data_IF_147671265224
#
_entry.id   IF_147671265224
#
_cell.length_a   1.000
_cell.length_b   1.000
_cell.length_c   1.000
_cell.angle_alpha   90.00
_cell.angle_beta   90.00
_cell.angle_gamma   90.00
#
_symmetry.space_group_name_H-M   'P 1'
#
loop_
_entity.id
_entity.type
_entity.pdbx_description
1 polymer ?
#
# COMPACT_ATOMS: atom_id res chain seq x y z
N UNK A 1 6.08 22.11 -3.55
CA UNK A 1 6.67 20.60 -3.21
C UNK A 1 5.50 19.80 -3.37
N UNK A 2 5.65 18.41 -3.83
CA UNK A 2 4.61 17.31 -4.13
C UNK A 2 4.64 16.58 -2.99
N UNK A 3 3.98 16.21 -1.65
CA UNK A 3 3.45 15.47 -0.65
C UNK A 3 3.23 14.30 -1.32
N UNK A 4 4.01 13.30 -0.58
CA UNK A 4 3.96 11.76 -1.15
C UNK A 4 3.56 11.47 0.69
N UNK A 5 2.34 10.56 0.94
CA UNK A 5 2.26 9.75 2.55
C UNK A 5 2.36 8.57 2.18
N UNK A 6 3.31 7.59 2.80
CA UNK A 6 3.14 6.54 2.57
C UNK A 6 3.39 5.78 3.61
N UNK A 7 2.74 4.25 4.16
CA UNK A 7 2.59 3.09 5.30
C UNK A 7 3.65 2.47 5.03
N UNK A 8 4.71 2.18 6.15
CA UNK A 8 5.40 1.45 6.17
C UNK A 8 6.57 1.47 5.48
N UNK A 9 7.68 2.04 5.86
CA UNK A 9 8.80 2.45 5.13
C UNK A 9 9.89 2.58 6.00
N UNK A 10 9.84 1.20 6.95
CA UNK A 10 11.04 0.47 7.78
C UNK A 10 11.89 -0.49 7.10
N UNK A 11 11.78 -1.08 5.52
CA UNK A 11 12.10 -1.73 4.75
C UNK A 11 11.22 -2.35 3.61
N UNK A 12 12.18 -3.38 2.80
CA UNK A 12 11.12 -3.67 1.45
C UNK A 12 10.44 -2.58 0.83
N UNK A 13 9.67 -2.80 -0.37
CA UNK A 13 8.99 -1.84 -1.06
C UNK A 13 8.68 -0.57 -0.43
N UNK A 14 7.86 -0.12 0.21
CA UNK A 14 7.72 1.01 0.85
C UNK A 14 9.12 1.84 1.39
N UNK A 15 9.94 1.58 1.55
CA UNK A 15 11.67 1.61 1.78
C UNK A 15 12.26 2.66 0.88
N UNK A 16 12.08 1.49 -0.41
CA UNK A 16 12.61 2.14 -1.63
C UNK A 16 11.91 3.08 -2.27
N UNK A 17 10.39 2.51 -2.11
CA UNK A 17 9.87 3.74 -2.62
C UNK A 17 10.02 5.36 -2.22
N UNK A 18 9.86 5.26 -0.77
CA UNK A 18 10.21 6.79 -0.30
C UNK A 18 12.07 7.09 -0.98
N UNK A 19 12.62 6.12 -1.10
CA UNK A 19 14.23 6.29 -1.43
C UNK A 19 13.81 7.09 -2.66
N UNK A 20 13.15 6.78 -3.60
CA UNK A 20 13.03 7.53 -4.90
C UNK A 20 12.43 8.43 -4.63
N UNK A 21 11.54 8.69 -4.44
CA UNK A 21 10.46 10.02 -4.18
C UNK A 21 11.16 11.04 -3.67
N UNK A 22 11.99 10.79 -2.40
CA UNK A 22 12.79 11.28 -1.88
C UNK A 22 13.59 11.97 -2.87
N UNK A 23 14.62 10.84 -3.69
CA UNK A 23 15.53 11.29 -4.97
C UNK A 23 14.82 12.24 -5.62
N UNK A 24 13.46 12.57 -6.08
CA UNK A 24 13.32 13.39 -6.85
C UNK A 24 12.33 14.58 -6.24
N UNK A 25 13.35 15.05 -5.16
CA UNK A 25 12.92 16.26 -4.63
C UNK A 25 11.36 16.50 -3.93
N UNK A 26 10.69 14.85 -3.63
CA UNK A 26 9.22 15.22 -2.91
C UNK A 26 9.23 15.26 -1.34
N UNK A 27 8.57 15.69 -1.24
CA UNK A 27 8.10 15.55 0.46
C UNK A 27 7.69 13.81 1.10
N UNK A 28 8.38 13.65 1.60
CA UNK A 28 7.71 12.43 2.38
C UNK A 28 7.57 12.14 3.72
N UNK A 29 5.86 11.91 4.14
CA UNK A 29 5.23 11.46 5.43
C UNK A 29 5.64 9.91 5.36
N UNK A 30 6.54 9.34 5.60
CA UNK A 30 6.76 7.90 5.99
C UNK A 30 6.18 7.31 7.64
N UNK A 31 5.63 5.72 7.49
CA UNK A 31 5.36 5.62 8.25
C UNK A 31 5.88 4.47 8.99
N UNK A 32 5.98 4.10 9.94
CA UNK A 32 6.76 2.27 10.45
C UNK A 32 6.12 2.18 12.04
N UNK A 33 5.75 0.82 12.03
CA UNK A 33 4.95 0.38 13.59
C UNK A 33 6.39 1.13 14.96
N UNK A 34 7.15 1.09 15.06
CA UNK A 34 8.23 2.45 15.81
C UNK A 34 8.80 3.78 15.32
N UNK A 35 8.14 4.03 14.58
CA UNK A 35 8.52 5.30 14.40
C UNK A 35 9.82 5.38 13.50
N UNK A 36 10.86 4.33 12.91
CA UNK A 36 12.02 4.40 12.67
C UNK A 36 12.12 3.24 11.05
N UNK A 37 12.75 4.47 10.81
CA UNK A 37 13.60 4.26 9.24
C UNK A 37 14.77 4.22 9.17
N UNK A 38 16.05 3.57 8.49
CA UNK A 38 17.08 3.60 7.97
C UNK A 38 17.40 4.88 6.75
N UNK A 39 16.25 5.75 6.35
CA UNK A 39 16.84 6.46 5.55
C UNK A 39 17.19 7.68 6.73
N UNK A 40 17.29 9.08 5.71
CA UNK A 40 18.00 10.14 6.71
C UNK A 40 18.33 11.22 5.04
N UNK A 41 16.84 12.21 5.04
CA UNK A 41 16.91 12.98 3.92
C UNK A 41 16.21 14.24 4.67
N UNK A 42 16.62 15.75 4.62
CA UNK A 42 15.46 16.66 4.89
C UNK A 42 14.15 16.88 4.53
N UNK A 43 13.89 16.38 3.26
CA UNK A 43 12.68 16.34 2.98
C UNK A 43 11.42 15.03 3.99
N UNK A 44 12.15 14.69 4.34
CA UNK A 44 11.48 12.99 5.32
C UNK A 44 11.14 13.29 6.62
N UNK A 45 9.71 13.00 6.89
CA UNK A 45 9.17 13.19 7.87
C UNK A 45 8.61 11.40 8.52
N UNK A 46 9.30 10.94 9.42
CA UNK A 46 8.59 9.36 9.60
C UNK A 46 7.87 9.86 10.79
N UNK A 47 6.54 8.94 10.98
CA UNK A 47 6.04 8.67 12.25
C UNK A 47 5.94 7.06 12.63
N UNK A 48 5.63 7.27 13.72
CA UNK A 48 5.12 5.98 14.38
C UNK A 48 3.33 5.27 13.73
N UNK A 49 3.25 4.55 13.30
CA UNK A 49 1.96 4.11 12.90
C UNK A 49 1.45 2.49 12.89
N UNK A 50 0.61 2.19 14.57
CA UNK A 50 0.18 0.84 13.99
C UNK A 50 -1.25 0.90 13.51
N UNK A 51 -1.60 0.39 12.38
CA UNK A 51 -2.58 0.43 11.45
C UNK A 51 -3.93 -0.33 12.33
N UNK A 52 -3.43 -1.19 13.43
CA UNK A 52 -4.98 -1.31 14.46
C UNK A 52 -5.04 -0.76 15.44
N UNK A 53 -4.41 0.59 15.44
CA UNK A 53 -4.72 1.39 16.85
C UNK A 53 -5.20 2.92 16.40
N UNK A 54 -7.02 2.79 15.78
CA UNK A 54 -7.12 4.01 15.65
C UNK A 54 -7.21 5.44 16.41
N UNK A 55 -6.59 5.48 17.60
CA UNK A 55 -6.20 6.67 18.03
C UNK A 55 -5.00 6.88 17.46
N UNK A 56 -3.69 6.43 16.97
CA UNK A 56 -2.74 6.94 16.07
C UNK A 56 -3.10 6.88 14.95
N UNK A 57 -4.05 6.08 14.31
CA UNK A 57 -4.76 6.59 12.93
C UNK A 57 -5.34 8.08 12.84
N UNK A 58 -6.00 8.69 13.69
CA UNK A 58 -6.25 9.77 14.38
C UNK A 58 -5.08 10.84 14.70
N UNK A 59 -4.52 10.65 15.47
CA UNK A 59 -3.32 11.17 15.88
C UNK A 59 -2.62 11.62 14.60
N UNK A 60 -1.74 10.68 13.72
CA UNK A 60 -1.15 10.85 12.38
C UNK A 60 -2.14 11.93 11.35
N UNK A 61 -3.37 11.78 11.25
CA UNK A 61 -4.07 12.39 9.85
C UNK A 61 -4.38 13.56 10.75
N UNK A 62 -4.41 13.85 12.13
CA UNK A 62 -4.53 15.49 12.53
C UNK A 62 -3.05 16.29 11.75
N UNK A 63 -1.77 15.64 12.18
CA UNK A 63 -1.04 16.10 11.95
C UNK A 63 -0.45 16.16 10.34
N UNK A 64 -1.55 15.45 9.56
CA UNK A 64 -0.76 15.68 8.29
C UNK A 64 -1.09 16.83 7.19
N UNK A 65 -0.58 17.41 6.41
CA UNK A 65 -0.72 18.51 5.79
C UNK A 65 -1.18 18.23 4.46
N UNK A 66 -1.71 19.03 3.11
CA UNK A 66 -2.54 18.23 1.98
C UNK A 66 -1.79 17.07 1.51
N UNK A 67 -1.99 16.41 0.77
CA UNK A 67 -1.48 15.09 0.28
C UNK A 67 -1.85 15.44 -0.97
N UNK A 68 -0.66 15.08 -1.80
CA UNK A 68 -0.72 14.91 -3.32
C UNK A 68 -1.02 13.02 -3.69
N UNK A 69 0.38 12.55 -2.85
CA UNK A 69 -0.01 10.59 -3.18
C UNK A 69 -0.34 9.87 -1.46
N UNK A 70 -1.08 9.37 -1.87
CA UNK A 70 -1.27 8.60 -0.65
C UNK A 70 -0.88 7.33 -1.55
N UNK A 71 0.40 6.50 -0.62
CA UNK A 71 0.05 4.60 -0.83
C UNK A 71 0.47 4.02 0.50
N UNK A 72 -0.81 3.18 0.33
CA UNK A 72 -1.26 2.23 1.03
C UNK A 72 -0.22 1.20 0.78
N UNK A 73 0.85 1.03 1.57
CA UNK A 73 1.66 0.06 1.46
C UNK A 73 1.58 -1.31 2.46
N UNK A 74 1.99 -0.18 3.71
CA UNK A 74 1.97 -1.48 5.22
C UNK A 74 1.09 -2.53 4.96
N UNK A 75 1.25 -3.96 5.28
CA UNK A 75 0.63 -4.88 5.01
C UNK A 75 1.41 -6.21 6.05
N UNK A 76 0.37 -7.34 6.02
CA UNK A 76 0.78 -8.52 6.55
C UNK A 76 0.52 -9.57 6.14
N UNK A 77 1.28 -10.80 6.45
CA UNK A 77 1.10 -12.02 5.41
C UNK A 77 1.42 -13.34 6.51
N UNK A 78 0.70 -13.45 7.70
CA UNK A 78 0.76 -13.95 8.90
C UNK A 78 0.75 -15.23 8.72
N UNK A 79 0.08 -16.28 8.34
CA UNK A 79 0.20 -17.58 7.73
C UNK A 79 1.14 -18.14 6.92
N UNK A 80 1.52 -19.31 6.87
CA UNK A 80 2.43 -20.12 5.87
C UNK A 80 2.24 -20.09 4.54
N UNK A 81 3.03 -20.08 4.03
CA UNK A 81 3.00 -19.93 2.30
C UNK A 81 2.54 -21.28 1.73
N UNK A 82 1.69 -22.00 2.65
CA UNK A 82 1.13 -23.32 2.23
C UNK A 82 0.08 -23.47 3.10
N UNK A 83 -0.19 -22.88 3.88
CA UNK A 83 -1.20 -22.77 4.68
C UNK A 83 -2.57 -23.15 3.89
N UNK A 84 -3.04 -23.55 3.82
CA UNK A 84 -4.33 -23.72 3.07
C UNK A 84 -6.01 -23.71 3.72
N UNK A 85 -5.87 -24.26 5.39
CA UNK A 85 -7.09 -24.54 6.57
C UNK A 85 -7.04 -22.81 7.12
N UNK A 86 -8.29 -22.28 7.22
CA UNK A 86 -8.71 -20.86 8.01
C UNK A 86 -7.82 -21.05 9.32
N UNK A 87 -7.89 -20.13 9.99
CA UNK A 87 -7.28 -19.86 11.02
C UNK A 87 -7.65 -18.43 11.49
N UNK A 88 -8.98 -18.74 12.36
CA UNK A 88 -9.93 -17.42 12.62
C UNK A 88 -9.16 -16.48 13.11
N UNK A 89 -7.86 -16.39 13.91
CA UNK A 89 -7.50 -15.46 14.77
C UNK A 89 -6.38 -14.89 13.68
N UNK A 90 -5.67 -15.68 13.02
CA UNK A 90 -4.65 -14.97 11.73
C UNK A 90 -5.76 -14.39 10.82
N UNK A 91 -6.55 -15.02 10.55
CA UNK A 91 -7.71 -14.34 9.64
C UNK A 91 -8.18 -12.91 10.07
N UNK A 92 -8.25 -12.76 11.27
CA UNK A 92 -8.83 -11.30 12.41
C UNK A 92 -7.39 -10.52 11.89
N UNK A 93 -6.53 -10.75 12.06
CA UNK A 93 -5.18 -10.40 12.18
C UNK A 93 -4.96 -9.37 11.06
N UNK A 94 -4.80 -10.41 10.22
CA UNK A 94 -4.72 -10.02 8.66
C UNK A 94 -5.97 -8.96 8.05
N UNK A 95 -6.76 -8.99 8.84
CA UNK A 95 -7.73 -8.29 8.18
C UNK A 95 -7.60 -6.95 8.68
N UNK A 96 -7.84 -7.13 10.09
CA UNK A 96 -6.97 -5.79 10.84
C UNK A 96 -6.10 -4.61 10.43
N UNK A 97 -5.01 -5.10 9.82
CA UNK A 97 -3.99 -4.63 9.29
C UNK A 97 -4.42 -4.29 7.79
N UNK A 98 -4.60 -5.41 7.01
CA UNK A 98 -4.38 -4.80 5.54
C UNK A 98 -5.94 -4.90 5.15
N UNK A 99 -6.85 -4.61 6.01
CA UNK A 99 -7.97 -4.07 5.31
C UNK A 99 -8.92 -2.75 6.25
N UNK A 100 -9.29 -3.55 7.38
CA UNK A 100 -9.58 -2.60 8.39
C UNK A 100 -8.85 -1.00 8.68
N UNK A 101 -8.22 -1.41 9.08
CA UNK A 101 -6.80 -0.42 9.56
C UNK A 101 -6.42 0.08 7.91
N UNK A 102 -5.75 0.03 7.07
CA UNK A 102 -5.85 0.46 5.51
C UNK A 102 -7.17 1.23 5.23
N UNK A 103 -8.19 0.90 5.47
CA UNK A 103 -9.68 1.97 4.95
C UNK A 103 -10.08 2.69 6.04
N UNK A 104 -9.70 2.52 7.35
CA UNK A 104 -9.69 3.90 8.16
C UNK A 104 -8.38 5.00 8.08
N UNK A 105 -7.71 5.08 7.66
CA UNK A 105 -6.19 5.43 7.48
C UNK A 105 -7.06 6.10 6.23
N UNK A 106 -7.52 5.37 5.14
CA UNK A 106 -7.57 6.13 4.16
C UNK A 106 -8.67 6.87 3.75
N UNK A 107 -10.03 6.87 4.67
CA UNK A 107 -10.88 7.58 4.47
C UNK A 107 -10.52 8.53 5.42
N UNK A 108 -10.24 8.38 6.57
CA UNK A 108 -9.81 9.83 7.10
C UNK A 108 -8.92 10.60 6.59
N UNK A 109 -7.65 10.25 5.64
CA UNK A 109 -7.31 10.87 5.36
C UNK A 109 -8.09 11.63 3.45
N UNK A 110 -8.86 11.38 2.77
CA UNK A 110 -9.84 11.96 2.16
C UNK A 110 -9.94 13.22 2.31
N UNK A 111 -9.98 14.25 3.20
CA UNK A 111 -10.28 15.64 3.40
C UNK A 111 -8.62 16.20 3.55
N UNK A 112 -7.64 15.55 3.65
CA UNK A 112 -6.48 16.30 3.28
C UNK A 112 -6.13 15.92 1.79
N UNK A 113 -7.01 15.45 1.07
CA UNK A 113 -6.12 14.94 -0.64
C UNK A 113 -6.86 16.04 -1.10
N UNK A 114 -5.37 16.80 -1.89
CA UNK A 114 -5.04 17.87 -2.82
C UNK A 114 -6.50 17.25 -3.86
N UNK A 115 -6.89 18.41 -5.10
CA UNK A 115 -7.35 18.10 -6.33
C UNK A 115 -6.71 17.64 -7.05
N UNK A 116 -6.81 16.07 -7.71
CA UNK A 116 -6.30 14.95 -8.77
C UNK A 116 -5.23 14.70 -8.09
N UNK A 117 -5.13 14.55 -6.57
CA UNK A 117 -4.23 13.73 -5.69
C UNK A 117 -4.50 12.32 -6.22
N UNK A 118 -3.45 11.53 -5.87
CA UNK A 118 -3.84 9.87 -6.01
C UNK A 118 -3.83 8.70 -4.91
N UNK A 119 -4.81 7.88 -5.13
CA UNK A 119 -4.41 6.53 -3.68
C UNK A 119 -4.18 5.41 -4.64
N UNK A 120 -3.07 4.85 -4.01
CA UNK A 120 -2.58 3.29 -4.65
C UNK A 120 -2.29 2.62 -2.87
N UNK A 121 -2.99 1.43 -3.78
CA UNK A 121 -3.00 0.51 -2.44
C UNK A 121 -2.48 -0.62 -2.90
N UNK A 122 -0.84 -0.93 -2.21
CA UNK A 122 -0.60 -2.08 -2.82
C UNK A 122 -1.34 -3.22 -2.15
N UNK A 123 -1.95 -4.21 -3.81
CA UNK A 123 -2.36 -5.54 -3.16
C UNK A 123 -1.34 -6.44 -3.46
N UNK A 124 -2.29 -7.46 -4.79
CA UNK A 124 -1.28 -8.54 -4.81
C UNK A 124 -1.92 -9.35 -5.97
N UNK A 125 -1.26 -9.73 -6.76
CA UNK A 125 -1.84 -10.64 -8.06
C UNK A 125 -2.80 -11.92 -7.59
N UNK A 126 -2.34 -12.53 -6.12
CA UNK A 126 -3.45 -13.15 -5.30
C UNK A 126 -4.76 -12.57 -4.83
N UNK A 127 -5.26 -11.36 -4.76
CA UNK A 127 -6.28 -10.97 -4.61
C UNK A 127 -7.65 -10.49 -5.46
N UNK A 128 -6.49 -11.35 -7.14
CA UNK A 128 -7.17 -11.48 -8.00
C UNK A 128 -8.52 -12.29 -7.83
N UNK A 129 -9.62 -12.65 -8.85
CA UNK A 129 -10.66 -13.57 -9.26
C UNK A 129 -10.35 -14.57 -10.09
N UNK A 130 -9.57 -13.51 -10.79
CA UNK A 130 -9.42 -14.45 -12.54
C UNK A 130 -8.22 -15.58 -12.55
N UNK A 131 -7.52 -15.36 -11.42
CA UNK A 131 -6.32 -16.39 -11.47
C UNK A 131 -6.27 -16.82 -9.73
N UNK A 132 -6.35 -17.66 -9.19
CA UNK A 132 -5.98 -18.27 -7.81
C UNK A 132 -5.91 -19.86 -7.87
N UNK A 133 -4.66 -19.94 -8.45
CA UNK A 133 -4.45 -21.38 -9.05
C UNK A 133 -4.01 -22.47 -7.76
N UNK A 134 -4.53 -21.91 -6.55
CA UNK A 134 -3.70 -22.94 -5.49
C UNK A 134 -4.76 -22.42 -4.07
N UNK A 135 -4.99 -22.80 -3.29
CA UNK A 135 -5.53 -22.52 -1.73
C UNK A 135 -5.23 -22.25 -0.89
N UNK A 136 -3.49 -22.37 -0.84
CA UNK A 136 -2.73 -21.55 -0.09
C UNK A 136 -2.88 -19.74 0.41
N UNK A 137 -2.43 -19.37 1.27
CA UNK A 137 -2.31 -18.39 1.87
C UNK A 137 -3.57 -17.50 1.97
N UNK A 138 -4.76 -18.38 2.70
CA UNK A 138 -6.50 -17.98 2.14
C UNK A 138 -6.53 -16.32 2.56
N UNK A 139 -6.04 -16.67 4.11
CA UNK A 139 -6.16 -15.24 4.90
C UNK A 139 -5.92 -13.81 4.15
N UNK A 140 -4.91 -14.17 3.37
CA UNK A 140 -4.01 -13.02 2.69
C UNK A 140 -4.21 -12.83 1.63
N UNK A 141 -4.31 -13.69 0.82
CA UNK A 141 -5.43 -13.66 -0.62
C UNK A 141 -6.92 -12.64 -0.08
N UNK A 142 -7.46 -13.39 0.90
CA UNK A 142 -9.09 -12.95 0.72
C UNK A 142 -9.53 -11.27 1.12
N UNK A 143 -7.91 -10.94 1.95
CA UNK A 143 -7.64 -9.57 2.33
C UNK A 143 -7.20 -8.45 1.38
N UNK A 144 -6.49 -9.31 0.62
CA UNK A 144 -6.23 -8.35 -0.94
C UNK A 144 -7.26 -8.36 -2.34
N UNK A 145 -8.16 -9.43 -2.27
CA UNK A 145 -9.82 -9.03 -2.71
C UNK A 145 -10.49 -8.14 -2.41
N UNK A 146 -10.32 -7.93 -0.52
CA UNK A 146 -11.08 -6.87 -0.27
C UNK A 146 -10.68 -5.67 -0.69
N UNK A 147 -9.56 -5.68 -0.36
CA UNK A 147 -8.84 -3.89 -1.21
C UNK A 147 -8.77 -4.13 -2.65
N UNK A 148 -8.94 -4.79 -3.12
CA UNK A 148 -9.36 -4.94 -4.39
C UNK A 148 -10.65 -4.21 -5.06
N UNK A 149 -11.62 -4.70 -4.05
CA UNK A 149 -13.16 -3.90 -3.95
C UNK A 149 -13.13 -2.66 -3.36
N UNK A 150 -12.54 -2.60 -2.52
CA UNK A 150 -12.53 -1.20 -1.62
C UNK A 150 -11.53 -0.17 -3.20
N UNK A 151 -10.63 -0.44 -3.82
CA UNK A 151 -10.26 0.25 -4.68
C UNK A 151 -11.15 0.50 -5.70
N UNK A 152 -11.90 -0.51 -5.99
CA UNK A 152 -13.08 0.07 -7.23
C UNK A 152 -14.19 0.93 -6.57
N UNK A 153 -14.85 0.51 -5.09
CA UNK A 153 -15.90 1.72 -4.94
C UNK A 153 -15.16 3.12 -4.39
N UNK A 154 -14.09 3.20 -4.03
CA UNK A 154 -13.42 4.31 -3.56
C UNK A 154 -13.14 5.20 -5.14
N UNK A 155 -12.79 4.77 -6.18
CA UNK A 155 -12.40 5.30 -7.40
C UNK A 155 -13.74 5.78 -8.09
N UNK A 156 -15.22 5.29 -7.39
CA UNK A 156 -16.56 5.68 -7.91
C UNK A 156 -16.99 6.40 -7.16
N UNK A 157 -16.65 6.43 -6.20
CA UNK A 157 -17.20 7.45 -5.16
C UNK A 157 -16.38 9.23 -4.81
N UNK A 158 -14.90 9.13 -5.89
CA UNK A 158 -14.26 10.15 -5.45
C UNK A 158 -13.79 10.54 -6.93
N UNK A 159 -14.73 10.82 -7.77
CA UNK A 159 -14.37 11.07 -9.41
C UNK A 159 -13.10 12.05 -9.99
N UNK A 160 -12.50 12.64 -8.47
CA UNK A 160 -11.77 13.75 -8.87
C UNK A 160 -10.35 13.34 -8.23
N UNK A 161 -10.67 12.23 -7.67
CA UNK A 161 -9.29 11.65 -7.27
C UNK A 161 -8.93 9.97 -7.96
N UNK A 162 -7.28 9.90 -8.41
CA UNK A 162 -7.05 8.84 -9.52
C UNK A 162 -6.86 7.91 -7.85
N UNK A 163 -7.44 6.64 -8.23
CA UNK A 163 -7.76 5.44 -7.30
C UNK A 163 -7.12 4.38 -7.46
N UNK A 164 -5.91 3.89 -7.52
CA UNK A 164 -5.69 2.14 -8.03
C UNK A 164 -5.35 1.27 -6.96
N UNK A 165 -5.26 0.13 -7.77
CA UNK A 165 -4.73 -1.18 -6.85
C UNK A 165 -3.69 -1.09 -7.44
N UNK A 166 -2.47 -1.59 -6.85
CA UNK A 166 -1.27 -2.19 -7.53
C UNK A 166 -0.36 -3.72 -7.27
N UNK A 167 0.07 -4.70 -7.94
CA UNK A 167 0.36 -6.09 -7.97
C UNK A 167 1.64 -5.88 -8.07
N UNK A 168 2.56 -5.73 -6.99
CA UNK A 168 4.01 -5.32 -7.23
C UNK A 168 4.65 -6.84 -7.57
N UNK A 169 3.98 -8.03 -7.89
CA UNK A 169 4.37 -9.26 -8.20
C UNK A 169 5.12 -9.99 -6.88
N UNK A 170 5.84 -10.95 -7.40
CA UNK A 170 6.55 -11.39 -6.11
C UNK A 170 8.39 -10.76 -6.23
N UNK A 171 8.10 -10.05 -4.91
CA UNK A 171 9.22 -9.00 -4.82
C UNK A 171 10.26 -9.94 -3.18
N UNK A 172 11.47 -9.85 -3.15
CA UNK A 172 12.47 -9.65 -2.34
C UNK A 172 12.54 -8.93 -1.73
N UNK A 173 11.95 -9.66 -0.69
CA UNK A 173 11.23 -8.63 1.29
C UNK A 173 11.19 -9.28 1.53
N UNK A 174 10.95 -9.69 2.82
CA UNK A 174 10.66 -10.58 4.56
C UNK A 174 9.17 -11.53 3.82
N UNK A 175 8.41 -10.68 3.31
CA UNK A 175 6.97 -11.33 3.01
C UNK A 175 7.18 -12.20 2.09
N UNK A 176 8.00 -11.88 0.78
CA UNK A 176 8.36 -12.40 -0.64
C UNK A 176 9.71 -13.35 -0.70
N UNK A 177 10.31 -13.44 0.58
CA UNK A 177 11.50 -14.20 0.81
C UNK A 177 12.45 -14.16 0.11
N UNK A 178 13.95 -14.85 0.01
CA UNK A 178 15.00 -15.03 -0.93
C UNK A 178 14.69 -15.49 -2.34
N UNK A 179 13.78 -15.94 -2.42
CA UNK A 179 13.39 -16.87 -3.55
C UNK A 179 13.17 -16.15 -4.42
N UNK A 180 11.92 -14.76 -4.32
CA UNK A 180 11.60 -14.34 -5.00
C UNK A 180 12.61 -13.16 -6.16
N UNK A 181 12.04 -13.07 -7.16
CA UNK A 181 13.00 -12.95 -8.57
C UNK A 181 13.40 -11.47 -8.81
N UNK A 182 12.03 -10.62 -8.36
CA UNK A 182 12.32 -8.96 -8.03
C UNK A 182 12.55 -8.66 -7.28
N UNK A 183 13.48 -7.68 -7.33
CA UNK A 183 13.87 -6.51 -6.42
C UNK A 183 12.76 -5.44 -6.11
N UNK A 184 13.05 -5.08 -4.84
CA UNK A 184 11.75 -4.05 -4.11
C UNK A 184 11.88 -2.54 -4.91
N UNK A 185 13.29 -2.38 -5.31
CA UNK A 185 13.80 -1.35 -6.01
C UNK A 185 13.22 -1.19 -7.50
N UNK A 186 13.10 -2.12 -8.03
CA UNK A 186 12.38 -2.04 -9.36
C UNK A 186 10.52 -2.30 -8.94
N UNK A 187 10.22 -2.33 -8.27
CA UNK A 187 8.99 -2.26 -7.84
C UNK A 187 8.85 -0.85 -7.55
N UNK A 188 9.86 0.02 -6.35
CA UNK A 188 9.86 1.34 -5.89
C UNK A 188 9.73 1.87 -7.67
N UNK A 189 10.48 1.58 -8.35
CA UNK A 189 10.91 2.54 -10.08
C UNK A 189 9.09 2.67 -10.51
N UNK A 190 8.61 0.95 -10.61
CA UNK A 190 7.51 0.63 -11.35
C UNK A 190 5.96 2.10 -10.50
N UNK A 191 5.90 1.58 -9.21
CA UNK A 191 5.25 2.80 -8.40
C UNK A 191 5.75 4.24 -8.84
N UNK A 192 6.82 4.90 -9.24
CA UNK A 192 6.91 6.31 -9.24
C UNK A 192 6.63 6.36 -10.85
N UNK A 193 6.79 5.56 -11.64
CA UNK A 193 6.57 5.35 -13.13
C UNK A 193 5.16 5.55 -13.31
N UNK A 194 4.48 4.64 -12.88
CA UNK A 194 2.97 4.64 -12.51
C UNK A 194 2.37 6.18 -11.98
N UNK A 195 2.68 6.34 -10.85
CA UNK A 195 2.37 8.13 -10.02
C UNK A 195 2.49 9.13 -11.58
N UNK A 196 3.30 9.12 -12.12
CA UNK A 196 3.91 10.60 -13.22
C UNK A 196 3.57 10.22 -14.25
N UNK A 197 2.64 8.82 -14.73
CA UNK A 197 1.81 9.16 -16.20
C UNK A 197 -0.07 9.49 -15.96
N UNK A 198 0.10 9.53 -16.58
CA UNK A 198 -1.47 10.38 -16.58
C UNK A 198 -2.49 8.56 -16.95
N UNK A 199 -3.64 8.77 -15.58
CA UNK A 199 -3.89 7.27 -15.75
C UNK A 199 -5.81 7.48 -15.38
N UNK A 200 -6.45 6.90 -15.79
CA UNK A 200 -7.50 6.53 -15.05
C UNK A 200 -8.02 5.61 -13.80
N UNK A 201 -8.69 5.73 -13.24
CA UNK A 201 -9.23 5.96 -12.07
C UNK A 201 -9.66 4.65 -12.05
N UNK A 202 -9.91 3.50 -10.97
CA UNK A 202 -10.43 2.07 -10.64
C UNK A 202 -9.65 1.41 -11.59
N UNK A 203 -8.46 1.35 -11.78
CA UNK A 203 -7.60 0.24 -12.58
C UNK A 203 -6.78 -0.37 -11.67
N UNK A 204 -6.28 -2.18 -11.80
CA UNK A 204 -5.26 -2.52 -11.18
C UNK A 204 -4.11 -2.80 -11.97
N UNK A 205 -3.03 -2.72 -11.78
CA UNK A 205 -1.65 -2.38 -12.27
C UNK A 205 -0.85 -3.16 -11.93
N UNK A 206 -0.19 -3.93 -12.95
CA UNK A 206 1.18 -4.53 -12.32
C UNK A 206 2.40 -4.54 -13.86
N UNK A 207 3.44 -3.94 -13.67
CA UNK A 207 4.57 -3.78 -14.46
C UNK A 207 3.61 -3.07 -15.33
N UNK A 208 3.29 -1.70 -15.52
CA UNK A 208 2.67 -1.14 -16.31
C UNK A 208 1.61 -0.80 -17.12
N UNK A 209 1.03 -2.20 -16.80
CA UNK A 209 -0.25 -2.34 -17.59
C UNK A 209 -1.24 -3.00 -16.69
N UNK A 210 -2.58 -2.50 -17.14
CA UNK A 210 -3.92 -3.38 -16.01
C UNK A 210 -3.87 -4.62 -16.27
N UNK A 211 -4.34 -5.36 -15.53
CA UNK A 211 -4.33 -6.98 -15.07
C UNK A 211 -5.95 -6.90 -15.22
N UNK A 212 -6.39 -7.94 -14.83
CA UNK A 212 -7.77 -8.25 -14.35
C UNK A 212 -8.02 -8.38 -12.54
N UNK A 213 -9.21 -8.01 -12.52
CA UNK A 213 -9.79 -8.13 -10.90
C UNK A 213 -9.76 -9.70 -10.32
#
# INVERSE_FOLDING_TARGET
MNTLVITGISRGIGLETAKIFLKNSWFVIGTSTNGHTSLKHQNLNIHPLNLVDSKQINHFVEQLPKIDVLINNAAVLLEDWREEKINMRQLKDTFSVNVFGTIELTEQCIPKLNPNAQIINISSGWGTFSSNDSASVPHYKMSKSCLNMYTLLLAKRLPRITVSSFDPGWVKTDMGTNHAPKLPSKTAHELYELINKQKESGYFWHEGKTRNW
#
